data_IF_176369164928
#
_entry.id   IF_176369164928
#
_cell.length_a   1.000
_cell.length_b   1.000
_cell.length_c   1.000
_cell.angle_alpha   90.00
_cell.angle_beta   90.00
_cell.angle_gamma   90.00
#
_symmetry.space_group_name_H-M   'P 1'
#
loop_
_entity.id
_entity.type
_entity.pdbx_description
1 polymer ?
#
# COMPACT_ATOMS: atom_id res chain seq x y z
N UNK A 1 -9.02 -54.57 -5.93
CA UNK A 1 -9.00 -53.04 -6.17
C UNK A 1 -8.96 -52.14 -5.09
N UNK A 2 -8.43 -51.65 -4.33
CA UNK A 2 -8.36 -50.43 -3.37
C UNK A 2 -7.03 -49.62 -3.23
N UNK A 3 -6.17 -49.80 -3.93
CA UNK A 3 -4.85 -48.66 -4.43
C UNK A 3 -5.46 -47.52 -4.98
N UNK A 4 -6.69 -47.58 -5.65
CA UNK A 4 -6.94 -46.00 -6.28
C UNK A 4 -7.38 -45.05 -5.63
N UNK A 5 -7.62 -44.74 -4.21
CA UNK A 5 -8.24 -43.98 -3.69
C UNK A 5 -7.26 -42.75 -2.79
N UNK A 6 -6.15 -43.56 -2.84
CA UNK A 6 -5.19 -42.73 -1.55
C UNK A 6 -4.06 -42.07 -2.54
N UNK A 7 -4.05 -42.29 -3.50
CA UNK A 7 -3.07 -41.35 -4.09
C UNK A 7 -4.23 -40.15 -4.89
N UNK A 8 -5.35 -40.29 -4.98
CA UNK A 8 -5.85 -38.68 -5.18
C UNK A 8 -6.17 -37.66 -4.09
N UNK A 9 -6.06 -38.47 -3.27
CA UNK A 9 -5.75 -37.37 -1.64
C UNK A 9 -4.84 -36.79 -1.69
N UNK A 10 -3.62 -37.23 -2.24
CA UNK A 10 -1.95 -36.87 -1.83
C UNK A 10 -1.64 -35.56 -2.95
N UNK A 11 -2.33 -36.33 -3.99
CA UNK A 11 -2.34 -34.81 -5.50
C UNK A 11 -3.23 -34.19 -4.98
N UNK A 12 -4.09 -33.94 -4.29
CA UNK A 12 -4.72 -32.71 -3.97
C UNK A 12 -4.44 -31.93 -2.94
N UNK A 13 -3.08 -32.30 -2.15
CA UNK A 13 -2.71 -31.85 -1.13
C UNK A 13 -1.58 -30.83 -1.51
N UNK A 14 -0.87 -31.53 -2.73
CA UNK A 14 0.00 -30.79 -3.34
C UNK A 14 0.39 -29.08 -4.24
N UNK A 15 -1.16 -29.08 -4.30
CA UNK A 15 -1.83 -27.53 -4.34
C UNK A 15 -1.84 -26.46 -3.55
N UNK A 16 -1.49 -26.87 -2.06
CA UNK A 16 -0.93 -26.15 -0.94
C UNK A 16 0.03 -25.25 -1.55
N UNK A 17 0.54 -24.85 -2.44
CA UNK A 17 1.88 -23.93 -2.49
C UNK A 17 0.78 -22.77 -2.09
N UNK A 18 2.05 -22.16 -1.11
CA UNK A 18 1.22 -21.21 -0.41
C UNK A 18 1.26 -19.76 -1.25
N UNK A 19 0.20 -19.63 -1.74
CA UNK A 19 0.14 -18.09 -2.77
C UNK A 19 0.12 -17.08 -1.82
N UNK A 20 1.39 -16.04 -2.35
CA UNK A 20 1.28 -14.99 -0.66
C UNK A 20 -0.05 -14.27 -1.38
N UNK A 21 -0.61 -13.73 0.12
CA UNK A 21 -1.71 -12.63 -0.02
C UNK A 21 -1.31 -11.68 -1.24
N UNK A 22 -2.35 -11.21 -1.98
CA UNK A 22 -2.40 -9.78 -2.48
C UNK A 22 -2.04 -8.82 -1.63
N UNK A 23 -1.96 -8.55 -0.62
CA UNK A 23 -1.48 -7.33 0.62
C UNK A 23 -0.70 -7.59 0.96
N UNK A 24 0.20 -8.71 0.65
CA UNK A 24 1.67 -9.13 1.51
C UNK A 24 2.19 -8.55 0.20
N UNK A 25 2.26 -9.03 -1.21
CA UNK A 25 2.88 -8.79 -2.34
C UNK A 25 2.79 -7.00 -2.45
N UNK A 26 1.69 -6.13 -2.32
CA UNK A 26 0.99 -4.90 -2.43
C UNK A 26 2.52 -4.20 -1.47
N UNK A 27 2.15 -4.40 -0.12
CA UNK A 27 2.77 -4.16 0.89
C UNK A 27 4.51 -4.12 0.66
N UNK A 28 5.46 -5.13 0.01
CA UNK A 28 5.97 -5.42 -0.76
C UNK A 28 6.26 -4.18 -1.98
N UNK A 29 5.64 -3.92 -2.18
CA UNK A 29 5.47 -2.75 -3.84
C UNK A 29 5.85 -1.52 -3.33
N UNK A 30 4.96 -1.60 -2.02
CA UNK A 30 5.17 -0.16 -1.73
C UNK A 30 6.07 0.21 -0.48
N UNK A 31 6.77 -0.71 0.53
CA UNK A 31 7.19 -0.51 1.53
C UNK A 31 8.61 0.32 1.35
N UNK A 32 8.74 0.94 2.19
CA UNK A 32 10.39 1.14 2.23
C UNK A 32 11.17 0.21 2.92
N UNK A 33 12.17 -0.20 2.73
CA UNK A 33 13.44 -0.69 3.34
C UNK A 33 13.48 -0.57 5.43
N UNK A 34 13.72 -1.16 5.89
CA UNK A 34 13.40 -0.85 7.13
C UNK A 34 14.24 0.44 7.93
N UNK A 35 15.60 0.56 7.33
CA UNK A 35 16.39 1.34 7.09
C UNK A 35 16.29 2.86 6.50
N UNK A 36 15.40 3.20 5.57
CA UNK A 36 14.73 3.77 4.83
C UNK A 36 14.04 4.69 5.71
N UNK A 37 12.96 3.82 6.12
CA UNK A 37 11.67 3.79 7.36
C UNK A 37 12.06 4.66 8.14
N UNK A 38 13.16 4.11 9.12
CA UNK A 38 13.88 4.92 10.53
C UNK A 38 14.73 5.93 10.00
N UNK A 39 14.82 6.19 8.95
CA UNK A 39 15.99 7.66 8.69
C UNK A 39 15.05 8.38 8.85
N UNK A 40 13.60 8.42 7.82
CA UNK A 40 12.93 9.25 7.77
C UNK A 40 11.63 9.38 9.32
N UNK A 41 11.89 8.17 10.02
CA UNK A 41 11.28 9.05 10.71
C UNK A 41 11.89 9.47 11.69
N UNK A 42 13.09 9.24 11.92
CA UNK A 42 13.94 10.23 12.70
C UNK A 42 14.25 11.46 12.09
N UNK A 43 14.36 11.70 10.80
CA UNK A 43 14.35 13.51 10.42
C UNK A 43 12.69 14.00 10.36
N UNK A 44 11.81 13.44 10.63
CA UNK A 44 10.39 14.40 10.96
C UNK A 44 10.33 13.97 12.23
N UNK A 45 11.16 13.24 13.50
CA UNK A 45 10.67 13.78 14.82
C UNK A 45 9.61 12.61 14.76
N UNK A 46 8.98 11.53 14.36
CA UNK A 46 7.51 10.80 14.38
C UNK A 46 7.97 9.59 14.87
N UNK A 47 7.01 9.52 15.94
CA UNK A 47 6.83 8.65 16.77
C UNK A 47 5.91 7.61 16.61
N UNK A 48 5.87 6.13 16.67
CA UNK A 48 4.69 5.31 16.31
C UNK A 48 3.74 5.26 16.41
N UNK A 49 3.20 5.95 17.40
CA UNK A 49 1.81 6.43 18.15
C UNK A 49 0.97 7.64 17.56
N UNK A 50 1.74 8.46 16.43
CA UNK A 50 1.70 9.37 15.89
C UNK A 50 1.38 9.43 14.30
N UNK A 51 1.68 7.88 14.03
CA UNK A 51 1.62 7.04 12.41
C UNK A 51 0.14 6.98 12.94
N UNK A 52 -0.94 7.40 11.14
CA UNK A 52 -2.39 7.26 11.28
C UNK A 52 -2.11 5.87 10.54
N UNK A 53 -3.47 5.09 11.51
CA UNK A 53 -3.81 3.42 11.11
C UNK A 53 -4.67 3.96 10.20
N UNK A 54 -4.43 2.30 9.27
CA UNK A 54 -6.01 2.76 7.81
C UNK A 54 -6.84 2.79 9.06
N UNK A 55 -7.39 2.33 9.68
CA UNK A 55 -8.85 2.60 10.30
C UNK A 55 -9.41 4.18 10.90
N UNK A 56 -7.89 4.77 11.12
CA UNK A 56 -8.13 6.48 11.19
C UNK A 56 -8.15 7.27 9.95
N UNK A 57 -7.62 6.72 8.73
CA UNK A 57 -7.69 7.23 7.45
C UNK A 57 -9.23 7.01 6.70
N UNK A 58 -9.71 5.80 7.37
CA UNK A 58 -10.71 5.06 6.51
C UNK A 58 -11.98 6.44 7.59
N UNK A 59 -12.00 6.49 8.87
CA UNK A 59 -12.80 7.22 9.98
C UNK A 59 -12.20 8.80 9.94
N UNK A 60 -11.31 9.15 8.95
CA UNK A 60 -11.10 10.89 8.57
C UNK A 60 -10.75 11.21 9.87
N UNK A 61 -10.64 10.55 10.73
CA UNK A 61 -9.33 11.11 12.02
C UNK A 61 -8.64 12.50 11.97
N UNK A 62 -8.31 12.67 10.71
CA UNK A 62 -7.49 13.53 10.32
C UNK A 62 -8.22 14.91 9.89
N UNK A 63 -9.36 14.84 10.29
CA UNK A 63 -10.40 15.94 10.06
C UNK A 63 -10.62 16.57 11.00
N UNK A 64 -10.07 16.37 12.26
CA UNK A 64 -10.81 16.46 13.57
C UNK A 64 -9.62 17.46 13.84
N UNK A 65 -10.19 18.64 14.73
CA UNK A 65 -9.38 19.45 15.44
C UNK A 65 -7.88 19.40 15.81
N UNK A 66 -6.99 19.78 15.97
CA UNK A 66 -5.43 19.56 16.60
C UNK A 66 -4.75 18.18 15.75
N UNK A 67 -4.83 17.86 14.70
CA UNK A 67 -4.54 16.78 14.07
C UNK A 67 -3.63 17.55 12.73
N UNK A 68 -3.32 18.31 12.90
CA UNK A 68 -2.75 19.26 11.93
C UNK A 68 -0.84 19.14 11.80
N UNK A 69 -0.93 18.83 13.32
CA UNK A 69 1.01 18.21 13.34
C UNK A 69 1.10 16.77 12.94
N UNK A 70 -0.35 16.11 13.02
CA UNK A 70 0.11 14.72 13.33
C UNK A 70 0.03 14.66 11.32
N UNK A 71 -1.08 15.17 10.59
CA UNK A 71 -1.20 15.11 9.47
C UNK A 71 0.22 15.46 8.64
N UNK A 72 0.93 16.48 9.23
CA UNK A 72 1.73 17.27 8.26
C UNK A 72 3.35 16.46 8.30
N UNK A 73 3.44 15.44 9.80
CA UNK A 73 4.12 14.59 9.96
C UNK A 73 4.27 13.69 9.39
N UNK A 74 2.69 12.39 9.20
CA UNK A 74 2.48 11.63 8.31
C UNK A 74 2.97 11.74 6.63
N UNK A 75 2.46 12.90 6.46
CA UNK A 75 2.60 13.88 4.91
C UNK A 75 4.21 13.58 4.28
N UNK A 76 4.73 14.18 5.42
CA UNK A 76 6.28 14.14 5.09
C UNK A 76 6.85 13.10 5.20
N UNK A 77 6.22 12.19 6.12
CA UNK A 77 7.27 11.24 6.23
C UNK A 77 7.42 10.15 5.20
N UNK A 78 5.99 10.31 4.46
CA UNK A 78 5.58 9.73 2.95
C UNK A 78 6.73 10.14 2.01
N UNK A 79 6.62 11.90 2.04
CA UNK A 79 7.44 12.15 0.79
C UNK A 79 8.94 11.78 1.03
N UNK A 80 9.10 11.83 2.21
CA UNK A 80 10.65 11.04 2.49
C UNK A 80 10.73 10.27 2.04
N UNK A 81 9.74 8.70 2.31
CA UNK A 81 10.48 7.92 1.75
C UNK A 81 9.93 7.52 -0.01
N UNK A 82 9.16 8.21 -0.65
CA UNK A 82 9.06 8.54 -1.87
C UNK A 82 10.79 9.24 -2.80
N UNK A 83 10.52 10.54 -2.00
CA UNK A 83 12.00 10.81 -2.78
C UNK A 83 13.59 9.93 -2.71
N UNK A 84 13.59 9.23 -1.09
CA UNK A 84 14.87 8.13 -1.08
C UNK A 84 14.17 6.93 -2.28
N UNK A 85 13.44 6.57 -2.31
CA UNK A 85 13.30 5.40 -3.14
C UNK A 85 13.15 5.83 -4.57
N UNK A 86 13.35 7.20 -5.08
CA UNK A 86 13.30 7.73 -6.33
C UNK A 86 11.99 7.89 -6.98
N UNK A 87 10.93 7.32 -6.00
CA UNK A 87 9.75 7.83 -6.93
C UNK A 87 8.91 9.32 -6.68
N UNK A 88 10.25 10.12 -6.14
CA UNK A 88 9.63 11.58 -6.14
C UNK A 88 10.97 12.39 -6.37
N UNK A 89 10.77 13.43 -7.04
CA UNK A 89 11.66 14.76 -7.08
C UNK A 89 11.07 15.64 -7.09
N UNK A 90 11.64 16.91 -6.06
CA UNK A 90 11.35 17.72 -5.30
C UNK A 90 9.48 17.40 -5.33
N UNK A 91 8.36 18.38 -6.28
CA UNK A 91 7.10 17.82 -6.12
C UNK A 91 6.88 16.83 -6.94
N UNK A 92 7.54 16.19 -7.63
CA UNK A 92 6.93 15.43 -8.83
C UNK A 92 6.97 13.95 -8.57
N UNK A 93 5.96 13.69 -8.52
CA UNK A 93 5.94 12.03 -8.35
C UNK A 93 6.53 11.31 -9.74
N UNK A 94 7.13 10.25 -9.43
CA UNK A 94 7.85 9.44 -10.62
C UNK A 94 6.69 8.30 -10.86
N UNK A 95 5.61 8.88 -11.65
CA UNK A 95 5.23 7.77 -12.02
C UNK A 95 5.51 6.47 -11.83
N UNK A 96 6.14 6.34 -14.13
CA UNK A 96 6.99 5.30 -14.42
C UNK A 96 7.72 4.09 -13.09
N UNK A 97 8.07 4.96 -11.85
CA UNK A 97 8.96 3.88 -11.18
C UNK A 97 7.90 3.63 -10.06
N UNK A 98 7.07 4.16 -9.62
CA UNK A 98 6.15 3.27 -9.06
C UNK A 98 5.11 2.26 -9.58
N UNK A 99 4.50 2.28 -10.63
CA UNK A 99 4.64 0.90 -11.60
C UNK A 99 5.34 0.17 -12.33
N UNK A 100 6.80 0.41 -12.55
CA UNK A 100 8.02 -0.09 -12.22
C UNK A 100 7.76 -1.36 -10.99
N UNK A 101 7.90 -0.89 -9.99
CA UNK A 101 7.47 -1.55 -8.57
C UNK A 101 6.77 -2.27 -8.61
N UNK A 102 5.19 -2.00 -8.55
CA UNK A 102 4.31 -2.66 -8.64
C UNK A 102 4.57 -3.75 -9.68
N UNK A 103 4.79 -3.76 -10.84
CA UNK A 103 4.95 -4.99 -11.77
C UNK A 103 5.93 -5.76 -11.48
N UNK A 104 7.24 -5.44 -11.00
CA UNK A 104 7.91 -6.27 -9.87
C UNK A 104 7.94 -6.91 -8.72
N UNK A 105 6.49 -6.81 -8.07
CA UNK A 105 6.44 -7.33 -7.01
C UNK A 105 4.77 -8.06 -7.37
N UNK A 106 4.09 -7.57 -8.38
CA UNK A 106 2.82 -8.57 -8.16
C UNK A 106 2.91 -8.82 -9.53
N UNK A 107 3.40 -9.36 -10.36
CA UNK A 107 3.82 -9.75 -11.52
C UNK A 107 3.23 -10.98 -11.37
N UNK A 108 2.16 -11.61 -12.61
CA UNK A 108 0.96 -12.58 -12.55
C UNK A 108 0.13 -12.30 -11.57
N UNK A 109 -0.29 -11.31 -10.86
CA UNK A 109 -1.24 -11.42 -9.66
C UNK A 109 -2.88 -10.78 -10.19
N UNK A 110 -3.30 -11.75 -9.98
CA UNK A 110 -4.90 -10.83 -10.93
C UNK A 110 -5.15 -9.40 -10.55
N UNK A 111 -4.40 -8.96 -9.10
CA UNK A 111 -4.76 -7.33 -8.87
C UNK A 111 -3.99 -6.65 -9.31
N UNK A 112 -2.96 -6.94 -10.23
CA UNK A 112 -1.51 -6.32 -10.52
C UNK A 112 -2.36 -4.26 -11.78
N UNK A 113 -3.30 -5.24 -11.88
CA UNK A 113 -4.14 -4.47 -13.32
C UNK A 113 -4.58 -2.87 -12.20
N UNK A 114 -5.41 -3.31 -11.47
CA UNK A 114 -5.86 -2.69 -10.56
C UNK A 114 -5.24 -1.98 -9.28
N UNK A 115 -4.28 -2.50 -8.45
CA UNK A 115 -3.39 -1.55 -8.22
C UNK A 115 -2.59 -0.66 -9.08
N UNK A 116 -2.10 -1.14 -10.39
CA UNK A 116 -1.81 0.48 -11.53
C UNK A 116 -2.76 1.39 -11.47
N UNK A 117 -3.81 0.86 -11.25
CA UNK A 117 -5.26 2.25 -11.87
C UNK A 117 -4.81 2.89 -10.13
N UNK A 118 -5.51 2.20 -9.61
CA UNK A 118 -5.00 2.85 -7.94
C UNK A 118 -3.56 3.77 -8.04
N UNK A 119 -2.86 3.52 -7.86
CA UNK A 119 -1.67 3.91 -8.08
C UNK A 119 -1.75 5.20 -9.01
N UNK A 120 -2.03 5.44 -10.26
CA UNK A 120 -2.69 6.38 -11.58
C UNK A 120 -3.56 7.28 -11.18
N UNK A 121 -4.57 6.69 -10.22
CA UNK A 121 -5.64 7.43 -9.81
C UNK A 121 -4.97 8.65 -8.57
N UNK A 122 -4.61 7.85 -7.44
CA UNK A 122 -3.72 8.83 -6.78
C UNK A 122 -2.40 9.56 -7.14
N UNK A 123 -2.23 9.82 -7.84
CA UNK A 123 -1.01 10.44 -8.84
C UNK A 123 -1.96 11.67 -9.40
N UNK A 124 -2.93 11.19 -9.87
CA UNK A 124 -3.71 12.26 -10.56
C UNK A 124 -4.27 13.36 -9.24
N UNK A 125 -4.92 12.62 -8.19
CA UNK A 125 -5.22 13.29 -7.35
C UNK A 125 -4.34 14.23 -6.70
N UNK A 126 -3.29 13.83 -6.19
CA UNK A 126 -2.13 14.58 -5.51
C UNK A 126 -1.07 15.82 -6.76
N UNK A 127 -1.62 15.52 -8.32
CA UNK A 127 -0.73 15.95 -8.98
C UNK A 127 -0.64 17.73 -8.74
N UNK A 128 -1.77 18.71 -8.47
CA UNK A 128 -1.95 19.77 -8.70
C UNK A 128 -1.12 20.07 -6.97
N UNK A 129 -0.97 19.70 -5.98
CA UNK A 129 -0.81 20.17 -4.80
C UNK A 129 0.60 20.01 -4.69
N UNK A 130 1.37 21.56 -4.69
CA UNK A 130 2.85 22.42 -4.62
C UNK A 130 3.25 21.65 -3.33
N UNK A 131 2.88 22.12 -2.57
CA UNK A 131 3.45 21.55 -0.89
C UNK A 131 3.33 19.67 -0.55
N UNK A 132 5.30 19.83 -0.66
CA UNK A 132 5.18 18.19 -0.80
C UNK A 132 4.88 17.13 0.09
N UNK A 133 4.80 17.53 1.81
CA UNK A 133 4.02 16.48 2.32
C UNK A 133 3.15 16.49 2.69
N UNK A 134 2.06 17.65 1.85
CA UNK A 134 0.73 17.82 2.11
C UNK A 134 0.12 16.51 0.86
N UNK A 135 1.14 17.00 -0.49
CA UNK A 135 1.14 15.58 -1.57
C UNK A 135 1.37 14.82 -0.77
N UNK A 136 2.01 14.04 0.20
CA UNK A 136 2.44 12.88 0.47
C UNK A 136 1.41 12.20 1.70
N UNK A 137 0.81 13.17 2.41
CA UNK A 137 -0.71 12.91 2.95
C UNK A 137 -1.59 12.42 2.10
N UNK A 138 -2.34 13.23 1.26
CA UNK A 138 -2.54 13.14 -0.20
C UNK A 138 -2.48 11.83 -1.00
N UNK A 139 -1.81 11.60 -0.91
CA UNK A 139 -0.97 10.09 -1.13
C UNK A 139 -1.59 9.09 -0.27
N UNK A 140 -0.88 8.95 0.81
CA UNK A 140 -1.67 8.24 1.59
C UNK A 140 -2.74 7.98 2.27
N UNK A 141 -3.51 8.91 2.24
CA UNK A 141 -5.44 8.90 2.52
C UNK A 141 -5.89 8.09 0.74
N UNK A 142 -5.47 8.27 -0.29
CA UNK A 142 -5.89 8.49 -1.41
C UNK A 142 -5.73 6.42 -1.27
N UNK A 143 -4.56 5.99 -1.54
CA UNK A 143 -4.05 4.83 -1.60
C UNK A 143 -4.73 3.89 -0.45
N UNK A 144 -4.69 4.52 1.41
CA UNK A 144 -5.69 3.53 1.95
C UNK A 144 -6.83 3.52 1.72
N UNK A 145 -7.64 4.54 1.05
CA UNK A 145 -8.97 4.38 1.14
C UNK A 145 -9.30 3.66 0.11
N UNK A 146 -8.15 3.91 -1.70
CA UNK A 146 -8.64 2.93 -2.14
C UNK A 146 -8.63 1.19 -1.91
N UNK A 147 -7.22 1.19 -1.49
CA UNK A 147 -6.70 -0.23 -0.95
C UNK A 147 -8.04 -0.64 -0.05
N UNK A 148 -8.49 -0.07 1.03
CA UNK A 148 -9.57 -0.51 1.62
C UNK A 148 -10.75 -1.09 0.88
N UNK A 149 -11.17 -0.28 -0.02
CA UNK A 149 -12.38 -0.57 -0.86
C UNK A 149 -11.97 -1.97 -1.94
N UNK A 150 -10.94 -1.91 -2.38
CA UNK A 150 -10.20 -3.00 -3.27
C UNK A 150 -10.32 -4.13 -2.33
N UNK A 151 -10.12 -4.50 -1.33
CA UNK A 151 -9.68 -5.93 -0.69
C UNK A 151 -10.93 -5.86 0.98
N UNK A 152 -11.67 -4.78 0.63
CA UNK A 152 -12.97 -5.20 1.48
C UNK A 152 -14.11 -5.74 0.72
N UNK A 153 -13.82 -6.15 -0.12
CA UNK A 153 -15.04 -6.71 -1.11
C UNK A 153 -14.61 -8.10 -1.54
N UNK A 154 -13.32 -8.15 -1.34
CA UNK A 154 -12.85 -9.68 -1.42
C UNK A 154 -13.58 -10.35 -0.07
N UNK A 155 -13.41 -9.46 0.94
CA UNK A 155 -14.05 -10.70 2.53
C UNK A 155 -15.25 -11.28 2.00
N UNK A 156 -15.80 -10.41 1.52
CA UNK A 156 -17.08 -10.84 1.57
C UNK A 156 -17.66 -11.65 -0.05
N UNK A 157 -16.58 -12.22 -0.69
CA UNK A 157 -16.75 -13.44 -1.63
C UNK A 157 -15.98 -14.22 -1.29
N UNK A 158 -15.28 -14.80 0.22
CA UNK A 158 -14.93 -16.02 0.74
C UNK A 158 -15.80 -16.68 1.53
N UNK A 159 -17.14 -16.27 1.56
CA UNK A 159 -18.01 -16.89 2.81
C UNK A 159 -18.78 -17.86 2.21
N UNK A 160 -18.58 -19.10 2.18
CA UNK A 160 -19.65 -19.87 1.58
C UNK A 160 -20.32 -20.26 2.63
N UNK A 161 -21.78 -20.62 2.90
CA UNK A 161 -22.55 -20.93 3.75
C UNK A 161 -22.81 -22.32 3.11
#
# INVERSE_FOLDING_TARGET
MKASVFCICALACISFISTESVKIKLQRALSPTNDTAETCAIEIDITRDEFFRESDIINEVYLKSGMEERKRKNGCFVECILKRLGMMEGNEIKEGKIQEEITKHMTEDPMEARIHKVAHDCIQEAKNITHECEKGFAMMVCVAKATHHLFGHEEHQQSPI
#
